data_IF_139589704229
#
_entry.id   IF_139589704229
#
_cell.length_a   1.000
_cell.length_b   1.000
_cell.length_c   1.000
_cell.angle_alpha   90.00
_cell.angle_beta   90.00
_cell.angle_gamma   90.00
#
_symmetry.space_group_name_H-M   'P 1'
#
loop_
_entity.id
_entity.type
_entity.pdbx_description
1 polymer ?
#
# COMPACT_ATOMS: atom_id res chain seq x y z
N UNK A 1 -18.05 13.10 -3.55
CA UNK A 1 -18.02 11.71 -4.01
C UNK A 1 -16.89 11.27 -4.61
N UNK A 2 -16.38 12.41 -5.26
CA UNK A 2 -15.06 12.38 -6.35
C UNK A 2 -14.19 11.67 -6.04
N UNK A 3 -13.48 11.97 -4.87
CA UNK A 3 -12.79 11.39 -4.67
C UNK A 3 -12.19 9.71 -3.63
N UNK A 4 -13.51 9.19 -3.57
CA UNK A 4 -13.94 8.17 -3.10
C UNK A 4 -13.41 6.59 -4.34
N UNK A 5 -13.31 7.10 -5.65
CA UNK A 5 -12.08 6.17 -6.25
C UNK A 5 -11.12 5.77 -5.81
N UNK A 6 -10.02 6.94 -5.73
CA UNK A 6 -8.67 7.55 -5.34
C UNK A 6 -8.49 6.78 -4.24
N UNK A 7 -9.19 7.08 -3.15
CA UNK A 7 -9.37 6.27 -1.41
C UNK A 7 -9.14 5.25 -1.78
N UNK A 8 -9.97 4.83 -2.25
CA UNK A 8 -10.12 3.13 -2.44
C UNK A 8 -8.96 2.05 -3.22
N UNK A 9 -8.13 2.85 -4.30
CA UNK A 9 -7.42 2.42 -4.47
C UNK A 9 -6.31 2.98 -3.91
N UNK A 10 -5.53 3.81 -3.46
CA UNK A 10 -5.13 4.05 -2.10
C UNK A 10 -4.95 2.94 -1.02
N UNK A 11 -6.32 3.10 -0.29
CA UNK A 11 -6.23 1.57 0.55
C UNK A 11 -5.92 0.11 -0.56
N UNK A 12 -6.28 0.16 -1.13
CA UNK A 12 -5.78 -1.28 -1.75
C UNK A 12 -4.71 -1.72 -2.05
N UNK A 13 -3.85 -0.51 -2.79
CA UNK A 13 -2.74 -0.95 -2.88
C UNK A 13 -1.46 -0.90 -2.03
N UNK A 14 -2.37 0.13 -0.96
CA UNK A 14 -1.49 -0.04 0.54
C UNK A 14 -1.60 -1.51 1.36
N UNK A 15 -2.89 -2.12 0.79
CA UNK A 15 -2.50 -3.38 1.91
C UNK A 15 -2.29 -4.16 0.84
N UNK A 16 -1.69 -4.00 -0.28
CA UNK A 16 -0.70 -5.14 -1.26
C UNK A 16 0.79 -4.95 -0.81
N UNK A 17 1.05 -4.06 -0.94
CA UNK A 17 2.36 -3.35 -0.54
C UNK A 17 2.61 -3.95 1.01
N UNK A 18 1.72 -3.66 2.55
CA UNK A 18 2.32 -3.99 3.36
C UNK A 18 2.15 -4.84 3.72
N UNK A 19 1.21 -5.91 3.06
CA UNK A 19 1.04 -7.54 3.01
C UNK A 19 1.79 -8.06 1.97
N UNK A 20 2.33 -7.78 1.32
CA UNK A 20 3.32 -8.76 0.77
C UNK A 20 4.71 -9.74 1.37
N UNK A 21 4.95 -8.89 2.45
CA UNK A 21 6.40 -9.48 3.13
C UNK A 21 5.37 -11.08 4.01
N UNK A 22 4.33 -10.49 4.39
CA UNK A 22 3.66 -11.91 5.43
C UNK A 22 3.39 -12.96 4.28
N UNK A 23 2.74 -12.89 3.26
CA UNK A 23 2.90 -13.13 1.93
C UNK A 23 3.64 -14.27 1.30
N UNK A 24 4.81 -13.53 1.07
CA UNK A 24 6.09 -14.04 0.45
C UNK A 24 6.49 -15.02 1.80
N UNK A 25 6.35 -14.82 3.25
CA UNK A 25 6.74 -15.83 4.06
C UNK A 25 5.99 -16.98 4.03
N UNK A 26 4.62 -17.29 3.38
CA UNK A 26 4.41 -18.55 3.39
C UNK A 26 4.05 -18.98 1.95
N UNK A 27 5.01 -18.15 1.16
CA UNK A 27 4.80 -18.93 -0.16
C UNK A 27 3.47 -18.66 -0.99
N UNK A 28 2.58 -17.59 -0.49
CA UNK A 28 1.35 -16.99 -1.12
C UNK A 28 1.57 -16.72 -2.47
N UNK A 29 1.29 -17.03 -3.55
CA UNK A 29 1.11 -16.09 -4.70
C UNK A 29 0.11 -16.16 -5.88
N UNK A 30 -0.93 -16.08 -5.12
CA UNK A 30 -2.35 -14.99 -5.31
C UNK A 30 -2.91 -14.22 -5.05
N UNK A 31 -1.55 -13.14 -4.51
CA UNK A 31 -1.97 -11.60 -3.88
C UNK A 31 -1.71 -11.19 -5.60
N UNK A 32 -2.03 -9.99 -5.38
CA UNK A 32 -2.06 -8.99 -6.55
C UNK A 32 -0.61 -8.54 -7.08
N UNK A 33 0.76 -8.88 -6.39
CA UNK A 33 2.11 -8.34 -6.34
C UNK A 33 2.96 -9.48 -7.53
N UNK A 34 2.37 -10.71 -6.78
CA UNK A 34 2.72 -12.25 -7.70
C UNK A 34 1.86 -12.16 -8.87
N UNK A 35 0.58 -11.60 -8.88
CA UNK A 35 -0.30 -12.09 -10.29
C UNK A 35 0.17 -10.91 -11.05
N UNK A 36 0.80 -9.98 -10.59
CA UNK A 36 0.99 -8.38 -11.65
C UNK A 36 2.33 -9.11 -12.34
N UNK A 37 3.40 -9.51 -11.28
CA UNK A 37 4.75 -9.72 -11.63
C UNK A 37 4.37 -10.86 -12.95
N UNK A 38 3.18 -11.93 -12.55
CA UNK A 38 3.30 -12.66 -13.65
C UNK A 38 3.33 -12.46 -14.75
N UNK A 39 1.68 -11.60 -15.22
CA UNK A 39 1.18 -11.36 -16.28
C UNK A 39 2.22 -9.74 -17.01
N UNK A 40 3.04 -8.95 -16.13
CA UNK A 40 3.87 -8.29 -16.45
C UNK A 40 5.13 -8.59 -17.55
N UNK A 41 5.54 -10.29 -16.86
CA UNK A 41 6.94 -10.76 -17.17
C UNK A 41 7.48 -10.59 -16.26
N UNK A 42 7.61 -9.61 -15.58
CA UNK A 42 8.95 -9.34 -14.19
C UNK A 42 9.10 -9.57 -12.85
N UNK A 43 9.49 -9.40 -12.69
CA UNK A 43 10.03 -9.48 -10.98
C UNK A 43 9.06 -9.32 -10.04
N UNK A 44 8.63 -10.32 -9.19
CA UNK A 44 7.73 -9.18 -7.87
C UNK A 44 7.83 -8.22 -7.30
N UNK A 45 9.37 -7.68 -7.73
CA UNK A 45 9.75 -6.27 -6.70
C UNK A 45 9.79 -5.14 -7.70
N UNK A 46 10.17 -5.25 -8.83
CA UNK A 46 9.36 -4.34 -9.75
C UNK A 46 8.10 -4.39 -10.08
N UNK A 47 7.13 -5.40 -9.44
CA UNK A 47 5.83 -4.71 -9.34
C UNK A 47 5.06 -4.28 -8.26
N UNK A 48 5.92 -4.86 -7.15
CA UNK A 48 5.65 -3.98 -6.05
C UNK A 48 6.29 -2.60 -6.00
N UNK A 49 7.26 -2.22 -6.85
CA UNK A 49 7.47 -0.91 -6.87
C UNK A 49 6.49 0.03 -8.01
N UNK A 50 6.39 -1.04 -8.88
CA UNK A 50 4.95 -0.25 -9.50
C UNK A 50 3.35 -0.08 -8.72
N UNK A 51 3.15 -1.06 -7.85
CA UNK A 51 2.20 -0.57 -6.94
C UNK A 51 2.29 0.47 -5.99
N UNK A 52 3.47 0.69 -5.48
CA UNK A 52 4.04 1.40 -4.61
C UNK A 52 3.80 3.00 -5.53
N UNK A 53 3.96 3.40 -6.72
CA UNK A 53 3.98 4.34 -7.53
C UNK A 53 2.66 4.85 -7.77
N UNK A 54 1.46 3.25 -7.64
CA UNK A 54 0.00 3.90 -8.29
C UNK A 54 -0.53 3.99 -6.60
N UNK A 55 0.10 3.43 -5.31
CA UNK A 55 -0.65 4.00 -4.56
C UNK A 55 -0.28 5.54 -4.10
N UNK A 56 1.18 6.02 -4.39
CA UNK A 56 1.36 7.31 -4.33
C UNK A 56 0.47 8.20 -4.82
N UNK A 57 0.47 7.76 -6.65
CA UNK A 57 -0.78 8.45 -7.46
C UNK A 57 -1.62 8.79 -7.45
N UNK A 58 -2.47 7.57 -6.29
CA UNK A 58 -3.44 7.61 -5.54
C UNK A 58 -3.85 8.59 -4.70
N UNK A 59 -2.78 8.48 -3.73
CA UNK A 59 -3.04 9.40 -2.65
C UNK A 59 -3.01 10.74 -3.28
N UNK A 60 -1.92 11.29 -3.92
CA UNK A 60 -1.89 12.71 -4.55
C UNK A 60 -3.24 13.02 -5.04
N UNK A 61 -3.90 12.20 -5.62
CA UNK A 61 -4.95 12.25 -6.74
C UNK A 61 -6.45 12.54 -5.55
N UNK A 62 -6.57 11.79 -4.77
CA UNK A 62 -7.29 12.20 -3.40
C UNK A 62 -6.93 13.29 -3.23
N UNK A 63 -5.92 13.26 -2.40
CA UNK A 63 -5.51 14.96 -2.03
C UNK A 63 -5.98 15.82 -2.95
N UNK A 64 -5.66 16.19 -4.12
CA UNK A 64 -5.81 17.24 -5.16
C UNK A 64 -7.61 17.56 -5.27
N UNK A 65 -8.36 16.15 -5.67
CA UNK A 65 -9.63 16.40 -5.48
C UNK A 65 -10.77 17.25 -4.08
N UNK A 66 -9.60 16.69 -3.35
CA UNK A 66 -10.11 17.32 -1.58
C UNK A 66 -9.91 18.74 -1.24
N UNK A 67 -8.58 19.08 -1.89
CA UNK A 67 -8.25 20.02 -2.01
C UNK A 67 -9.04 21.87 -1.56
N UNK A 68 -10.15 21.46 -2.22
CA UNK A 68 -11.69 22.49 -1.57
C UNK A 68 -12.01 21.86 -0.46
N UNK A 69 -12.12 21.55 0.31
CA UNK A 69 -12.35 21.08 1.76
C UNK A 69 -11.32 20.68 2.72
N UNK A 70 -10.70 22.15 3.16
CA UNK A 70 -9.64 21.52 4.31
C UNK A 70 -10.39 20.47 5.40
N UNK A 71 -10.91 20.33 6.02
CA UNK A 71 -11.57 19.33 7.00
C UNK A 71 -11.19 18.08 6.53
N UNK A 72 -12.07 17.68 5.17
CA UNK A 72 -11.91 16.39 4.47
C UNK A 72 -10.71 15.91 3.95
N UNK A 73 -9.85 16.76 3.60
CA UNK A 73 -8.12 16.66 3.39
C UNK A 73 -7.26 16.23 4.39
N UNK A 74 -8.10 16.98 5.26
CA UNK A 74 -7.04 16.76 6.70
C UNK A 74 -7.12 15.60 7.03
N UNK A 75 -8.56 14.72 7.29
CA UNK A 75 -9.14 13.56 7.60
C UNK A 75 -8.54 12.71 6.91
N UNK A 76 -8.34 12.90 5.21
CA UNK A 76 -8.28 11.58 4.82
C UNK A 76 -6.46 11.42 4.54
N UNK A 77 -6.13 12.67 4.58
CA UNK A 77 -4.27 12.43 5.21
C UNK A 77 -3.86 11.84 6.80
N UNK A 78 -5.13 12.24 7.71
CA UNK A 78 -5.22 11.60 9.35
C UNK A 78 -5.12 10.21 8.78
N UNK A 79 -6.23 9.37 8.16
CA UNK A 79 -6.33 8.37 7.73
C UNK A 79 -5.38 7.63 7.04
N UNK A 80 -4.75 8.32 6.08
CA UNK A 80 -3.66 7.37 5.20
C UNK A 80 -2.50 7.25 6.29
N UNK A 81 -1.67 8.12 7.32
CA UNK A 81 -1.27 7.60 7.90
C UNK A 81 -1.20 6.62 9.17
N UNK A 82 -2.52 6.94 9.54
CA UNK A 82 -3.30 5.94 10.38
C UNK A 82 -3.07 4.38 10.28
N UNK A 83 -3.83 4.44 9.31
CA UNK A 83 -4.15 2.96 7.77
C UNK A 83 -2.49 2.52 7.40
N UNK A 84 -1.45 2.92 7.59
CA UNK A 84 -0.07 2.75 6.89
C UNK A 84 0.52 2.40 8.04
N UNK A 85 0.51 3.48 9.35
CA UNK A 85 0.73 2.98 10.59
C UNK A 85 0.11 1.57 11.16
N UNK A 86 -0.71 1.78 10.95
CA UNK A 86 -1.47 0.17 11.52
C UNK A 86 -0.92 -0.82 10.85
N UNK A 87 -0.92 -0.97 9.51
CA UNK A 87 0.17 -2.51 9.10
C UNK A 87 1.29 -2.69 9.90
N UNK A 88 1.98 -1.09 9.62
CA UNK A 88 3.71 -1.46 10.61
C UNK A 88 3.68 -2.17 11.48
N UNK A 89 2.44 -1.26 12.29
CA UNK A 89 2.18 -1.97 14.03
C UNK A 89 2.00 -3.35 14.08
N UNK A 90 0.79 -3.66 13.00
CA UNK A 90 -0.01 -5.11 13.49
C UNK A 90 1.13 -6.20 13.36
N UNK A 91 1.06 -6.90 14.67
CA UNK A 91 1.72 -8.08 14.05
C UNK A 91 1.81 -8.97 13.31
N UNK A 92 0.43 -9.16 12.28
CA UNK A 92 -0.33 -9.67 11.66
C UNK A 92 0.79 -9.41 9.85
N UNK A 93 1.22 -8.17 10.10
CA UNK A 93 1.77 -8.30 9.25
C UNK A 93 3.63 -8.18 9.19
N UNK A 94 3.90 -8.55 10.54
CA UNK A 94 5.62 -9.11 10.66
C UNK A 94 6.70 -8.17 10.34
N UNK A 95 5.88 -6.68 9.92
CA UNK A 95 7.38 -5.95 9.52
C UNK A 95 8.55 -5.46 11.17
N UNK A 96 8.07 -5.86 11.99
CA UNK A 96 9.38 -6.63 13.34
C UNK A 96 10.33 -7.75 12.93
N UNK A 97 9.75 -8.67 12.00
CA UNK A 97 10.66 -9.87 11.54
C UNK A 97 11.50 -8.70 10.74
N UNK A 98 11.15 -8.04 9.49
CA UNK A 98 11.79 -7.53 8.28
C UNK A 98 12.81 -6.48 8.85
N UNK A 99 12.33 -5.99 10.24
CA UNK A 99 13.61 -5.16 10.47
C UNK A 99 14.72 -5.80 11.35
N UNK A 100 14.22 -6.43 12.27
CA UNK A 100 14.93 -7.37 12.82
C UNK A 100 16.35 -8.26 11.77
N UNK A 101 15.78 -8.65 10.70
CA UNK A 101 16.15 -9.02 9.62
C UNK A 101 17.46 -8.57 8.77
N UNK A 102 17.62 -7.14 9.50
CA UNK A 102 18.32 -5.85 8.76
C UNK A 102 19.91 -5.82 9.77
N UNK A 103 19.68 -6.43 10.28
CA UNK A 103 21.39 -6.31 11.20
C UNK A 103 21.90 -7.85 11.20
N UNK A 104 22.99 -7.52 9.99
CA UNK A 104 23.74 -8.39 9.63
C UNK A 104 23.63 -9.73 8.73
#
# INVERSE_FOLDING_TARGET
MESIPSVIEFVQYVNDILSFYKEELVNESNNYISVKARSKGCTKLEALQMAADQAVKAYEESAAVLEHSPEALEAFRQFARGYTHYHIACKRYKFPELWGSSQC
#
